data_IF_690825280187
#
_entry.id   IF_690825280187
#
_cell.length_a   1.000
_cell.length_b   1.000
_cell.length_c   1.000
_cell.angle_alpha   90.00
_cell.angle_beta   90.00
_cell.angle_gamma   90.00
#
_symmetry.space_group_name_H-M   'P 1'
#
loop_
_entity.id
_entity.type
_entity.pdbx_description
1 polymer ?
#
# COMPACT_ATOMS: atom_id res chain seq x y z
N UNK A 1 -15.10 -14.65 -9.44
CA UNK A 1 -13.86 -14.48 -10.17
C UNK A 1 -13.54 -13.16 -9.46
N UNK A 2 -12.41 -13.45 -9.22
CA UNK A 2 -11.67 -12.79 -8.47
C UNK A 2 -10.85 -11.65 -8.88
N UNK A 3 -11.38 -10.44 -8.48
CA UNK A 3 -10.72 -9.59 -9.58
C UNK A 3 -10.28 -8.36 -8.24
N UNK A 4 -8.99 -8.37 -8.65
CA UNK A 4 -8.04 -8.02 -7.73
C UNK A 4 -6.93 -7.55 -8.30
N UNK A 5 -6.69 -5.97 -8.02
CA UNK A 5 -5.36 -5.77 -8.36
C UNK A 5 -4.14 -5.17 -7.61
N UNK A 6 -2.77 -5.47 -7.87
CA UNK A 6 -1.79 -5.47 -7.40
C UNK A 6 -1.50 -4.30 -7.24
N UNK A 7 0.25 -3.71 -6.59
CA UNK A 7 0.99 -2.68 -7.01
C UNK A 7 2.08 -2.98 -5.81
N UNK A 8 3.49 -3.35 -6.16
CA UNK A 8 4.23 -3.25 -5.08
C UNK A 8 5.44 -2.58 -5.83
N UNK A 9 6.64 -3.02 -4.97
CA UNK A 9 7.71 -2.14 -5.24
C UNK A 9 8.39 -1.69 -3.96
N UNK A 10 9.18 -0.95 -4.20
CA UNK A 10 10.43 -1.13 -2.80
C UNK A 10 10.66 1.03 -2.22
N UNK A 11 10.07 1.03 -1.32
CA UNK A 11 10.40 2.65 -0.79
C UNK A 11 11.04 3.24 0.12
N UNK A 12 11.39 4.06 0.09
CA UNK A 12 12.90 4.54 1.45
C UNK A 12 11.92 5.71 2.18
N UNK A 13 10.84 5.62 1.83
CA UNK A 13 10.21 7.29 2.41
C UNK A 13 8.87 6.74 2.87
N UNK A 14 8.58 7.14 4.01
CA UNK A 14 7.43 6.91 5.47
C UNK A 14 5.75 6.85 4.54
N UNK A 15 6.05 6.84 3.06
CA UNK A 15 4.64 7.32 2.01
C UNK A 15 4.91 6.31 1.21
N UNK A 16 3.38 5.90 0.68
CA UNK A 16 3.18 4.97 -0.83
C UNK A 16 2.36 5.90 -1.13
N UNK A 17 2.60 5.93 -2.33
CA UNK A 17 1.76 6.43 -3.38
C UNK A 17 1.24 5.59 -4.18
N UNK A 18 0.00 5.20 -4.47
CA UNK A 18 -0.88 4.75 -5.71
C UNK A 18 -0.93 5.06 -6.68
N UNK A 19 -0.81 4.14 -7.58
CA UNK A 19 -0.77 5.02 -8.93
C UNK A 19 -2.77 5.90 -9.14
N UNK A 20 -2.53 6.93 -9.72
CA UNK A 20 -4.20 8.01 -10.10
C UNK A 20 -5.11 6.72 -10.53
N UNK A 21 -5.00 5.77 -11.52
CA UNK A 21 -5.97 5.22 -12.18
C UNK A 21 -6.21 3.89 -11.16
N UNK A 22 -5.92 3.56 -9.55
CA UNK A 22 -6.19 3.40 -8.58
C UNK A 22 -7.72 3.68 -7.89
N UNK A 23 -7.55 5.00 -8.54
CA UNK A 23 -9.09 5.46 -7.52
C UNK A 23 -10.20 5.37 -8.35
N UNK A 24 -10.46 4.96 -9.58
CA UNK A 24 -11.39 4.85 -10.37
C UNK A 24 -11.84 3.44 -10.48
N UNK A 25 -10.65 2.63 -10.57
CA UNK A 25 -10.48 1.03 -10.75
C UNK A 25 -10.56 -0.12 -9.39
N UNK A 26 -10.11 0.32 -8.34
CA UNK A 26 -9.95 -0.10 -7.29
C UNK A 26 -10.63 0.35 -5.76
N UNK A 27 -11.25 -0.66 -5.44
CA UNK A 27 -12.17 -0.18 -4.23
C UNK A 27 -11.11 -0.16 -2.81
N UNK A 28 -10.87 1.30 -2.76
CA UNK A 28 -9.73 1.53 -1.65
C UNK A 28 -10.35 1.50 -0.54
N UNK A 29 -11.15 0.76 -0.06
CA UNK A 29 -11.54 0.79 1.34
C UNK A 29 -11.06 -1.00 1.47
N UNK A 30 -10.98 -1.74 0.66
CA UNK A 30 -10.35 -2.87 0.28
C UNK A 30 -8.89 -3.22 0.45
N UNK A 31 -8.01 -2.16 0.58
CA UNK A 31 -7.02 -2.63 0.25
C UNK A 31 -5.90 -3.13 1.46
N UNK A 32 -5.18 -3.75 1.07
CA UNK A 32 -4.48 -4.62 2.09
C UNK A 32 -2.80 -4.24 1.81
N UNK A 33 -1.99 -3.93 2.95
CA UNK A 33 -0.54 -3.59 2.59
C UNK A 33 -0.12 -4.80 3.70
N UNK A 34 0.89 -5.26 2.94
CA UNK A 34 1.82 -6.00 2.97
C UNK A 34 3.42 -5.42 3.07
N UNK A 35 3.97 -5.19 3.85
CA UNK A 35 5.30 -4.49 4.11
C UNK A 35 6.65 -5.65 4.62
N UNK A 36 7.88 -5.67 4.00
CA UNK A 36 8.70 -6.60 4.31
C UNK A 36 9.89 -5.75 4.71
N UNK A 37 10.53 -5.49 5.97
CA UNK A 37 11.83 -4.69 6.09
C UNK A 37 12.68 -5.07 5.08
N UNK A 38 13.81 -3.75 4.80
CA UNK A 38 15.01 -4.14 3.86
C UNK A 38 16.51 -3.90 5.25
N UNK A 39 16.68 -4.69 5.46
CA UNK A 39 18.37 -4.59 6.16
C UNK A 39 17.98 -5.09 7.86
N UNK A 40 16.88 -3.98 8.60
CA UNK A 40 16.79 -4.07 10.14
C UNK A 40 15.28 -4.13 10.33
N UNK A 41 15.04 -5.02 11.48
CA UNK A 41 13.81 -4.75 11.70
C UNK A 41 13.44 -2.79 12.34
N UNK A 42 12.47 -2.49 11.30
CA UNK A 42 12.01 -0.94 11.82
C UNK A 42 10.35 -0.97 12.02
N UNK A 43 10.05 -2.01 12.72
CA UNK A 43 8.78 -2.40 13.07
C UNK A 43 7.67 -0.84 12.63
N UNK A 44 7.76 -1.37 11.37
CA UNK A 44 6.53 -0.62 10.28
C UNK A 44 5.58 -1.19 10.69
N UNK A 45 4.68 -0.24 10.84
CA UNK A 45 3.36 0.02 10.67
C UNK A 45 2.31 0.90 9.92
N UNK A 46 1.25 0.70 9.33
CA UNK A 46 0.67 1.46 8.41
C UNK A 46 0.13 2.44 9.63
N UNK A 47 0.06 3.45 9.32
CA UNK A 47 -0.55 4.78 10.32
C UNK A 47 -1.89 4.92 9.74
N UNK A 48 -1.84 4.68 8.43
CA UNK A 48 -2.93 5.02 7.93
C UNK A 48 -3.26 5.20 6.46
N UNK A 49 -4.61 5.15 6.23
CA UNK A 49 -5.01 4.90 4.34
C UNK A 49 -5.38 5.99 3.92
N UNK A 50 -5.31 7.02 3.38
CA UNK A 50 -5.96 8.24 2.99
C UNK A 50 -5.71 8.43 1.38
N UNK A 51 -6.93 7.51 0.81
CA UNK A 51 -6.98 7.87 -0.63
C UNK A 51 -6.21 7.03 -1.31
N UNK A 52 -5.32 7.18 -2.08
CA UNK A 52 -4.11 7.12 -3.10
C UNK A 52 -3.33 6.69 -1.71
N UNK A 53 -2.52 7.74 -1.30
CA UNK A 53 -1.58 7.28 0.52
C UNK A 53 -1.81 6.92 1.38
N UNK A 54 -0.43 5.98 1.64
CA UNK A 54 -0.16 4.96 2.26
C UNK A 54 0.92 5.31 3.54
N UNK A 55 0.17 6.07 4.49
CA UNK A 55 1.08 6.24 5.48
C UNK A 55 1.75 5.73 6.32
N UNK A 56 3.25 5.54 6.28
CA UNK A 56 3.71 4.23 7.73
C UNK A 56 4.85 4.95 8.45
N UNK A 57 4.79 4.63 9.60
CA UNK A 57 5.53 4.73 10.80
C UNK A 57 6.59 3.63 11.14
N UNK A 58 7.67 4.32 11.46
CA UNK A 58 8.57 3.20 11.96
C UNK A 58 9.00 3.66 13.57
N UNK A 59 10.22 2.93 13.98
CA UNK A 59 10.63 2.82 15.58
C UNK A 59 11.59 4.04 15.45
N UNK A 60 11.67 5.16 14.33
CA UNK A 60 12.91 6.06 14.29
C UNK A 60 14.26 6.15 13.25
N UNK A 61 13.91 4.71 12.85
CA UNK A 61 14.97 4.44 11.84
C UNK A 61 14.59 4.71 10.55
N UNK A 62 15.13 4.80 8.95
CA UNK A 62 14.85 5.15 7.83
C UNK A 62 14.02 4.27 7.68
N UNK A 63 12.86 4.33 7.02
CA UNK A 63 11.92 3.55 6.00
C UNK A 63 13.00 3.38 4.66
N UNK A 64 13.02 1.76 4.67
CA UNK A 64 13.55 1.08 3.61
C UNK A 64 12.85 -0.53 3.43
N UNK A 65 12.00 -0.63 2.93
CA UNK A 65 11.14 -1.73 3.03
C UNK A 65 10.40 -2.24 1.14
N UNK A 66 10.18 -3.23 1.00
CA UNK A 66 9.58 -3.68 -0.14
C UNK A 66 8.07 -3.54 0.13
N UNK A 67 7.19 -3.49 -0.46
CA UNK A 67 5.30 -3.39 -0.09
C UNK A 67 4.95 -4.12 -1.30
N UNK A 68 3.79 -4.74 -0.89
CA UNK A 68 3.01 -5.45 -1.46
C UNK A 68 1.63 -5.10 -0.92
N UNK A 69 0.77 -4.35 -2.31
CA UNK A 69 -0.69 -3.72 -2.03
C UNK A 69 -1.50 -4.39 -2.72
N UNK A 70 -2.95 -4.71 -2.14
CA UNK A 70 -3.57 -5.34 -2.87
C UNK A 70 -5.09 -4.76 -2.48
N UNK A 71 -5.64 -4.88 -3.97
CA UNK A 71 -7.41 -4.17 -3.43
C UNK A 71 -7.97 -4.85 -4.49
N UNK A 72 -9.27 -4.68 -4.40
CA UNK A 72 -10.18 -5.26 -4.82
C UNK A 72 -10.55 -4.21 -5.90
N UNK A 73 -10.89 -4.79 -6.96
CA UNK A 73 -11.58 -4.10 -8.31
C UNK A 73 -12.78 -3.54 -8.22
N UNK A 74 -13.25 -2.27 -8.24
CA UNK A 74 -14.36 -1.53 -7.89
C UNK A 74 -15.49 -2.36 -8.90
N UNK A 75 -17.06 -2.95 -8.27
CA UNK A 75 -17.58 -4.10 -9.26
C UNK A 75 -18.20 -2.96 -9.57
N UNK A 76 -18.06 -3.10 -11.26
CA UNK A 76 -18.89 -2.10 -12.21
C UNK A 76 -20.09 -2.55 -12.95
N UNK A 77 -20.87 -3.28 -12.30
CA UNK A 77 -22.05 -3.60 -12.61
C UNK A 77 -22.41 -2.90 -13.33
N UNK A 78 -22.95 -3.33 -14.19
CA UNK A 78 -24.20 -2.75 -15.25
C UNK A 78 -25.04 -3.26 -15.61
#
# INVERSE_FOLDING_TARGET
MDDSKTFFGRTTKNLIELPSSWEDEVDLSTISVHLTEVGANQNLIIKRVQGLQIHLQTNGLPVDCYYFVIGELLDEEE
#
